data_IF_524795202451
#
_entry.id   IF_524795202451
#
_cell.length_a   1.000
_cell.length_b   1.000
_cell.length_c   1.000
_cell.angle_alpha   90.00
_cell.angle_beta   90.00
_cell.angle_gamma   90.00
#
_symmetry.space_group_name_H-M   'P 1'
#
loop_
_entity.id
_entity.type
_entity.pdbx_description
1 polymer ?
#
# COMPACT_ATOMS: atom_id res chain seq x y z
N UNK A 1 -9.37 14.71 -5.09
CA UNK A 1 -8.69 15.84 -4.59
C UNK A 1 -9.61 16.63 -3.43
N UNK A 2 -10.77 16.21 -2.89
CA UNK A 2 -10.84 16.58 -1.86
C UNK A 2 -10.09 16.31 -1.06
N UNK A 3 -9.66 15.10 -0.32
CA UNK A 3 -8.52 14.71 0.62
C UNK A 3 -7.33 15.35 0.64
N UNK A 4 -7.15 15.67 -0.75
CA UNK A 4 -5.82 16.74 -1.35
C UNK A 4 -5.72 18.25 -1.15
N UNK A 5 -6.62 18.69 -0.81
CA UNK A 5 -6.98 20.23 -0.64
C UNK A 5 -8.13 20.68 0.21
N UNK A 6 -8.55 19.78 0.56
CA UNK A 6 -10.04 19.84 1.65
C UNK A 6 -11.16 21.03 1.04
N UNK A 7 -10.97 21.14 -0.34
CA UNK A 7 -11.86 22.00 -1.25
C UNK A 7 -13.66 21.25 -1.31
N UNK A 8 -14.17 21.40 -0.10
CA UNK A 8 -15.85 20.55 -0.24
C UNK A 8 -16.56 20.47 -1.70
N UNK A 9 -16.32 21.53 -2.75
CA UNK A 9 -16.98 21.18 -3.86
C UNK A 9 -16.48 19.84 -4.59
N UNK A 10 -15.61 19.56 -4.83
CA UNK A 10 -15.09 18.35 -5.11
C UNK A 10 -15.80 17.16 -4.36
N UNK A 11 -16.06 17.21 -3.25
CA UNK A 11 -17.23 16.10 -2.12
C UNK A 11 -18.31 16.20 -2.51
N UNK A 12 -18.91 17.34 -2.79
CA UNK A 12 -20.30 17.39 -3.32
C UNK A 12 -20.57 16.89 -4.83
N UNK A 13 -19.21 17.23 -5.66
CA UNK A 13 -19.62 16.61 -7.33
C UNK A 13 -19.25 15.01 -6.87
N UNK A 14 -18.33 14.40 -6.10
CA UNK A 14 -18.58 13.26 -6.28
C UNK A 14 -19.63 12.34 -5.76
N UNK A 15 -20.45 13.12 -4.62
CA UNK A 15 -21.46 12.40 -4.74
C UNK A 15 -22.77 12.13 -5.19
N UNK A 16 -22.83 13.70 -6.15
CA UNK A 16 -23.53 13.66 -7.27
C UNK A 16 -23.40 12.73 -8.43
N UNK A 17 -21.53 12.34 -8.55
CA UNK A 17 -21.36 11.47 -10.11
C UNK A 17 -21.68 10.29 -9.25
N UNK A 18 -21.44 9.77 -7.94
CA UNK A 18 -21.96 8.27 -7.40
C UNK A 18 -23.24 8.39 -7.41
N UNK A 19 -23.56 9.05 -7.05
CA UNK A 19 -25.80 9.10 -7.33
C UNK A 19 -26.32 8.75 -8.59
N UNK A 20 -25.30 9.25 -9.77
CA UNK A 20 -25.43 9.12 -11.00
C UNK A 20 -25.16 7.68 -11.62
N UNK A 21 -23.82 7.14 -11.31
CA UNK A 21 -23.38 5.66 -10.64
C UNK A 21 -24.61 4.69 -10.90
N UNK A 22 -24.93 4.85 -9.34
CA UNK A 22 -26.13 4.31 -8.73
C UNK A 22 -27.42 4.45 -9.62
N UNK A 23 -27.84 5.20 -10.11
CA UNK A 23 -28.99 5.25 -11.19
C UNK A 23 -28.99 5.10 -12.35
N UNK A 24 -27.96 5.25 -13.46
CA UNK A 24 -27.64 4.96 -14.84
C UNK A 24 -27.05 3.65 -14.79
N UNK A 25 -26.20 3.26 -13.79
CA UNK A 25 -25.31 2.21 -14.20
C UNK A 25 -25.48 0.83 -13.31
N UNK A 26 -26.42 1.18 -12.16
CA UNK A 26 -26.75 0.15 -10.74
C UNK A 26 -27.15 -1.45 -11.58
N UNK A 27 -26.49 -2.55 -11.13
CA UNK A 27 -27.49 -4.08 -11.25
C UNK A 27 -28.34 -4.27 -9.86
N UNK A 28 -29.30 -3.53 -9.88
CA UNK A 28 -30.42 -4.25 -8.70
C UNK A 28 -30.28 -5.51 -7.76
N UNK A 29 -30.24 -6.48 -9.24
CA UNK A 29 -30.39 -7.52 -8.70
C UNK A 29 -29.02 -8.40 -9.27
N UNK A 30 -28.47 -8.27 -9.67
CA UNK A 30 -26.68 -9.10 -9.64
C UNK A 30 -25.62 -8.63 -8.67
N UNK A 31 -26.10 -7.08 -8.16
CA UNK A 31 -24.82 -5.90 -7.89
C UNK A 31 -24.12 -6.05 -8.64
N UNK A 32 -22.95 -4.42 -8.03
CA UNK A 32 -22.05 -4.10 -9.28
C UNK A 32 -22.67 -3.00 -10.43
N UNK A 33 -21.87 -2.81 -11.20
CA UNK A 33 -22.26 -1.75 -12.50
C UNK A 33 -22.33 -1.97 -13.76
N UNK A 34 -23.06 -2.34 -14.57
CA UNK A 34 -22.79 -2.16 -15.81
C UNK A 34 -22.29 -1.28 -17.18
N UNK A 35 -21.60 -1.33 -18.13
CA UNK A 35 -20.62 -0.68 -18.00
C UNK A 35 -21.23 0.06 -19.52
N UNK A 36 -22.35 0.27 -19.79
CA UNK A 36 -23.95 1.27 -20.02
C UNK A 36 -24.50 1.57 -19.36
N UNK A 37 -25.40 3.01 -19.29
CA UNK A 37 -26.27 3.12 -18.61
C UNK A 37 -27.63 2.41 -19.15
N UNK A 38 -28.83 3.01 -18.32
CA UNK A 38 -29.92 2.20 -18.59
C UNK A 38 -30.53 2.96 -19.52
N UNK A 39 -30.35 4.28 -19.54
CA UNK A 39 -31.12 4.97 -21.17
C UNK A 39 -30.45 5.08 -22.24
N UNK A 40 -29.04 4.05 -22.42
CA UNK A 40 -28.16 3.51 -24.06
C UNK A 40 -29.04 3.15 -24.76
N UNK A 41 -28.99 3.13 -26.18
CA UNK A 41 -29.78 2.02 -26.86
C UNK A 41 -29.70 0.78 -26.18
N UNK A 42 -30.78 -0.07 -27.03
CA UNK A 42 -30.56 -1.28 -26.45
C UNK A 42 -30.36 -2.55 -27.13
N UNK A 43 -28.88 -3.05 -26.49
CA UNK A 43 -27.81 -3.77 -26.44
C UNK A 43 -28.48 -5.44 -26.25
N UNK A 44 -28.05 -6.23 -26.91
CA UNK A 44 -28.50 -7.67 -26.96
C UNK A 44 -27.48 -8.09 -25.64
N UNK A 45 -27.41 -7.47 -24.88
CA UNK A 45 -26.60 -8.19 -22.95
C UNK A 45 -25.65 -6.73 -22.59
N UNK A 46 -26.43 -6.46 -21.26
CA UNK A 46 -25.75 -5.02 -20.84
C UNK A 46 -24.46 -5.81 -20.49
N UNK A 47 -23.39 -5.68 -20.48
CA UNK A 47 -21.96 -6.36 -20.58
C UNK A 47 -21.84 -5.50 -18.60
N UNK A 48 -20.79 -6.60 -18.14
CA UNK A 48 -20.51 -6.08 -16.72
C UNK A 48 -18.77 -6.64 -16.05
N UNK A 49 -17.96 -6.00 -16.55
CA UNK A 49 -16.69 -6.34 -16.07
C UNK A 49 -16.26 -6.00 -14.76
N UNK A 50 -16.17 -7.48 -13.99
CA UNK A 50 -15.38 -6.97 -13.21
C UNK A 50 -13.86 -7.08 -12.88
N UNK A 51 -13.15 -7.77 -13.56
CA UNK A 51 -11.71 -8.11 -13.69
C UNK A 51 -10.74 -7.27 -13.76
N UNK A 52 -10.02 -6.61 -13.21
CA UNK A 52 -8.58 -5.66 -13.29
C UNK A 52 -7.94 -6.68 -14.85
N UNK A 53 -7.95 -5.15 -16.04
CA UNK A 53 -7.11 -5.64 -17.19
C UNK A 53 -5.62 -4.70 -16.64
N UNK A 54 -5.83 -4.11 -18.29
CA UNK A 54 -4.56 -3.03 -18.02
C UNK A 54 -4.67 -2.06 -16.89
N UNK A 55 -5.74 -1.62 -16.57
CA UNK A 55 -6.21 -0.63 -15.81
C UNK A 55 -7.10 -1.34 -14.56
N UNK A 56 -7.26 -1.01 -13.26
CA UNK A 56 -8.57 -1.59 -12.73
C UNK A 56 -9.79 -1.18 -12.86
N UNK A 57 -10.64 -2.55 -12.74
CA UNK A 57 -12.06 -2.55 -13.31
C UNK A 57 -12.96 -1.54 -12.75
N UNK A 58 -13.63 -0.91 -13.84
CA UNK A 58 -14.73 0.50 -13.14
C UNK A 58 -15.29 -0.07 -12.28
N UNK A 59 -15.98 -1.16 -12.20
CA UNK A 59 -16.76 -1.47 -10.75
C UNK A 59 -16.08 -1.99 -10.28
N UNK A 60 -14.94 -2.00 -9.82
CA UNK A 60 -13.84 -2.36 -8.39
C UNK A 60 -13.41 -0.24 -7.93
N UNK A 61 -13.58 0.50 -8.84
CA UNK A 61 -12.99 1.82 -8.86
C UNK A 61 -14.40 2.51 -8.28
N UNK A 62 -15.36 1.98 -8.87
CA UNK A 62 -16.38 2.62 -8.35
C UNK A 62 -17.13 2.42 -7.11
N UNK A 63 -17.13 0.74 -6.74
CA UNK A 63 -17.16 0.81 -5.38
C UNK A 63 -16.54 1.17 -3.98
N UNK A 64 -14.85 1.26 -4.71
CA UNK A 64 -14.05 2.35 -3.77
C UNK A 64 -14.34 4.01 -4.11
N UNK A 65 -14.86 4.46 -4.57
CA UNK A 65 -15.34 5.35 -4.65
C UNK A 65 -16.33 5.73 -3.83
N UNK A 66 -17.46 4.41 -3.54
CA UNK A 66 -18.36 4.79 -2.62
C UNK A 66 -18.29 4.34 -1.42
N UNK A 67 -17.53 3.61 -1.26
CA UNK A 67 -16.88 2.79 0.56
C UNK A 67 -16.65 4.36 1.09
N UNK A 68 -15.52 5.14 0.15
CA UNK A 68 -14.97 6.41 0.65
C UNK A 68 -15.83 7.56 0.84
N UNK A 69 -16.67 7.41 0.17
CA UNK A 69 -18.18 9.04 -0.06
C UNK A 69 -19.13 8.23 1.36
N UNK A 70 -18.97 6.92 1.63
CA UNK A 70 -20.40 6.91 2.76
C UNK A 70 -19.92 7.26 3.92
N UNK A 71 -18.41 7.16 3.71
CA UNK A 71 -17.59 7.54 5.26
C UNK A 71 -17.42 9.36 6.04
N UNK A 72 -17.22 9.78 4.28
CA UNK A 72 -17.21 11.33 4.36
C UNK A 72 -18.48 11.96 4.50
N UNK A 73 -19.64 10.87 4.30
CA UNK A 73 -21.23 11.42 4.17
C UNK A 73 -22.04 11.12 4.77
N UNK A 74 -22.15 9.68 5.73
CA UNK A 74 -22.73 9.41 6.41
C UNK A 74 -23.84 8.60 5.90
N UNK A 75 -23.08 8.10 4.42
CA UNK A 75 -24.15 7.40 3.71
C UNK A 75 -24.09 6.22 3.92
N UNK A 76 -25.43 5.61 4.15
CA UNK A 76 -25.16 3.73 4.12
C UNK A 76 -24.99 3.12 2.76
N UNK A 77 -26.53 3.65 2.12
CA UNK A 77 -26.98 3.44 0.59
C UNK A 77 -25.15 2.90 -0.19
N UNK A 78 -24.73 4.42 0.08
CA UNK A 78 -22.90 3.96 -0.70
C UNK A 78 -22.72 2.95 -0.30
N UNK A 79 -22.16 3.02 0.78
CA UNK A 79 -21.56 1.37 2.02
C UNK A 79 -22.17 0.28 1.24
N UNK A 80 -23.19 0.57 1.64
CA UNK A 80 -24.22 -0.80 0.74
C UNK A 80 -23.83 -1.31 -0.49
N UNK A 81 -23.56 -0.28 -1.63
CA UNK A 81 -23.60 -0.63 -3.26
C UNK A 81 -22.42 -0.95 -3.33
N UNK A 82 -21.32 -0.29 -2.21
CA UNK A 82 -19.95 -1.17 -2.43
C UNK A 82 -19.80 -2.53 -1.84
N UNK A 83 -20.47 -2.67 -1.20
CA UNK A 83 -20.26 -4.34 -0.96
C UNK A 83 -21.19 -4.76 -1.86
N UNK A 84 -21.99 -4.69 -2.19
CA UNK A 84 -22.83 -5.41 -3.27
C UNK A 84 -22.10 -5.61 -4.59
N UNK A 85 -21.35 -4.86 -4.84
CA UNK A 85 -20.32 -4.28 -5.73
C UNK A 85 -18.97 -5.34 -6.20
N UNK A 86 -18.37 -5.48 -4.58
CA UNK A 86 -17.20 -6.51 -4.44
C UNK A 86 -18.26 -7.78 -4.06
N UNK A 87 -18.88 -8.14 -3.52
CA UNK A 87 -19.93 -9.57 -3.44
C UNK A 87 -20.53 -10.18 -4.86
N UNK A 88 -20.90 -9.12 -5.99
CA UNK A 88 -21.17 -9.58 -6.70
C UNK A 88 -20.12 -11.22 -8.09
N UNK A 89 -18.51 -10.30 -7.70
CA UNK A 89 -17.45 -11.13 -8.19
C UNK A 89 -16.99 -12.06 -7.01
N UNK A 90 -17.09 -12.05 -5.41
CA UNK A 90 -17.01 -13.04 -4.52
C UNK A 90 -16.45 -14.10 -4.72
N UNK A 91 -16.81 -15.46 -5.59
CA UNK A 91 -16.23 -16.18 -5.92
C UNK A 91 -15.47 -16.34 -7.01
N UNK A 92 -15.30 -14.67 -8.00
CA UNK A 92 -14.19 -15.10 -8.74
C UNK A 92 -13.30 -14.57 -8.66
N UNK A 93 -13.17 -13.75 -7.46
CA UNK A 93 -12.08 -13.03 -6.64
C UNK A 93 -11.54 -14.38 -6.10
N UNK A 94 -12.12 -15.14 -5.39
CA UNK A 94 -11.75 -16.43 -4.81
C UNK A 94 -10.86 -17.41 -5.63
N UNK A 95 -11.42 -17.40 -6.85
CA UNK A 95 -10.80 -18.58 -7.84
C UNK A 95 -9.52 -17.92 -8.43
N UNK A 96 -9.59 -16.59 -8.72
CA UNK A 96 -8.44 -15.80 -9.37
C UNK A 96 -8.28 -14.23 -8.87
N UNK A 97 -8.04 -14.27 -8.03
CA UNK A 97 -7.50 -12.98 -6.51
C UNK A 97 -6.48 -12.37 -7.57
N UNK A 98 -5.86 -12.61 -8.38
CA UNK A 98 -4.31 -12.02 -9.31
C UNK A 98 -5.84 -10.81 -9.70
N UNK A 99 -6.81 -11.36 -10.87
CA UNK A 99 -7.31 -10.36 -11.74
C UNK A 99 -8.54 -9.44 -11.56
N UNK A 100 -8.23 -9.41 -9.82
CA UNK A 100 -9.35 -8.81 -9.20
C UNK A 100 -8.84 -8.20 -8.05
N UNK A 101 -7.52 -7.57 -7.74
CA UNK A 101 -6.32 -6.86 -7.36
C UNK A 101 -7.29 -5.81 -6.57
N UNK A 102 -8.10 -4.51 -7.54
CA UNK A 102 -8.63 -3.63 -7.02
C UNK A 102 -9.67 -3.78 -6.33
N UNK A 103 -10.74 -4.81 -6.47
CA UNK A 103 -11.67 -5.39 -5.53
C UNK A 103 -11.13 -5.77 -4.15
N UNK A 104 -9.77 -6.49 -4.26
CA UNK A 104 -9.54 -6.94 -3.16
C UNK A 104 -8.97 -5.49 -1.90
N UNK A 105 -8.40 -5.06 -2.38
CA UNK A 105 -8.87 -3.15 -2.12
C UNK A 105 -9.73 -2.36 -1.43
N UNK A 106 -10.93 -2.76 -1.84
CA UNK A 106 -11.76 -2.76 -1.71
C UNK A 106 -12.22 -3.59 -0.41
N UNK A 107 -12.27 -4.76 -0.49
CA UNK A 107 -12.81 -5.57 0.24
C UNK A 107 -12.19 -5.32 1.89
N UNK A 108 -10.63 -5.54 1.66
CA UNK A 108 -9.78 -4.90 2.88
C UNK A 108 -10.24 -3.49 3.32
N UNK A 109 -10.22 -2.34 2.34
CA UNK A 109 -10.39 -1.12 3.20
C UNK A 109 -12.42 -1.39 4.04
N UNK A 110 -13.41 -2.21 3.47
CA UNK A 110 -14.46 -2.60 3.91
C UNK A 110 -14.54 -3.34 5.03
N UNK A 111 -13.55 -4.02 5.28
CA UNK A 111 -13.83 -4.94 6.57
C UNK A 111 -12.59 -4.81 7.70
N UNK A 112 -11.23 -4.13 7.00
CA UNK A 112 -10.66 -3.63 8.69
C UNK A 112 -11.26 -2.06 8.60
N UNK A 113 -11.70 -1.30 7.88
CA UNK A 113 -12.10 -0.26 8.37
C UNK A 113 -10.92 1.01 7.99
N UNK A 114 -10.98 1.93 7.26
CA UNK A 114 -9.93 3.34 7.32
C UNK A 114 -9.66 4.07 8.72
N UNK A 115 -8.38 4.28 8.88
CA UNK A 115 -8.05 5.66 9.50
C UNK A 115 -8.85 6.63 9.37
N UNK A 116 -9.56 7.34 10.34
CA UNK A 116 -10.50 8.52 9.97
C UNK A 116 -9.32 9.26 10.45
N UNK A 117 -8.75 10.34 9.55
CA UNK A 117 -8.26 11.43 9.51
C UNK A 117 -9.22 12.82 9.62
N UNK A 118 -8.71 13.28 10.68
CA UNK A 118 -9.88 15.57 10.63
C UNK A 118 -8.69 16.04 10.97
N UNK A 119 -7.64 17.13 9.85
CA UNK A 119 -6.77 18.25 9.82
C UNK A 119 -7.69 19.57 9.89
N UNK A 120 -7.80 19.94 11.11
CA UNK A 120 -8.36 21.09 11.59
C UNK A 120 -7.21 22.68 11.67
N UNK A 121 -7.44 23.59 10.68
CA UNK A 121 -6.75 24.61 11.14
C UNK A 121 -6.47 25.06 9.63
N UNK A 122 -5.75 26.42 9.32
CA UNK A 122 -6.23 27.08 8.47
C UNK A 122 -4.73 27.05 7.44
N UNK A 123 -5.22 26.31 5.88
CA UNK A 123 -4.26 26.52 5.33
C UNK A 123 -3.04 27.15 4.76
N UNK A 124 -2.43 26.36 4.72
CA UNK A 124 -0.52 27.76 4.79
C UNK A 124 -0.15 28.21 5.75
N UNK A 125 -0.64 28.16 7.16
CA UNK A 125 -0.15 28.07 8.40
C UNK A 125 0.78 26.76 8.69
N UNK A 126 2.07 27.59 9.02
CA UNK A 126 3.01 26.57 9.68
C UNK A 126 3.15 25.56 10.42
N UNK A 127 1.67 25.30 11.38
CA UNK A 127 1.57 23.92 12.13
C UNK A 127 0.25 23.06 11.32
N UNK A 128 -0.31 24.35 10.57
CA UNK A 128 -1.47 22.45 9.85
C UNK A 128 -0.48 22.17 8.62
N UNK A 129 0.65 22.69 7.93
CA UNK A 129 1.08 22.48 6.93
C UNK A 129 2.27 21.40 7.78
N UNK A 130 2.80 21.91 8.80
CA UNK A 130 3.39 20.94 9.26
C UNK A 130 2.97 19.07 9.49
N UNK A 131 1.72 19.39 10.25
CA UNK A 131 0.85 18.32 10.54
C UNK A 131 0.49 17.34 9.10
N UNK A 132 0.20 18.04 8.13
CA UNK A 132 -0.50 17.06 6.81
C UNK A 132 0.60 17.22 6.14
N UNK A 133 2.05 17.29 6.32
CA UNK A 133 3.50 16.30 5.80
C UNK A 133 3.40 15.16 6.56
N UNK A 134 3.26 15.10 7.50
CA UNK A 134 3.58 14.26 8.32
C UNK A 134 2.32 13.05 8.08
N UNK A 135 1.42 13.28 8.29
CA UNK A 135 0.06 12.44 7.62
C UNK A 135 0.82 12.04 6.48
N UNK A 136 1.44 13.02 5.32
CA UNK A 136 1.53 12.35 4.00
C UNK A 136 2.40 11.39 3.86
N UNK A 137 3.96 11.70 4.41
CA UNK A 137 4.92 10.99 4.77
C UNK A 137 4.76 9.50 5.02
N UNK A 138 3.49 8.92 5.60
CA UNK A 138 3.10 7.63 6.26
C UNK A 138 2.20 6.80 5.06
N UNK A 139 2.70 5.67 4.64
CA UNK A 139 1.33 4.77 3.78
C UNK A 139 0.78 4.27 4.49
N UNK A 140 -0.46 4.89 4.41
CA UNK A 140 -1.88 4.38 5.26
C UNK A 140 -2.42 4.05 3.82
N UNK A 141 -2.61 2.69 3.36
CA UNK A 141 -3.34 2.54 2.23
C UNK A 141 -5.03 2.72 2.22
N UNK A 142 -5.62 2.07 4.39
CA UNK A 142 -7.21 2.84 4.51
C UNK A 142 -6.93 3.53 5.42
N UNK A 143 -7.20 4.76 4.78
CA UNK A 143 -7.40 5.95 5.20
C UNK A 143 -8.27 6.96 4.70
N UNK A 144 -8.94 8.02 5.18
CA UNK A 144 -10.46 8.91 4.66
C UNK A 144 -9.55 10.34 5.17
N UNK A 145 -9.49 11.19 4.44
CA UNK A 145 -8.65 12.89 5.01
C UNK A 145 -9.98 13.64 5.16
N UNK A 146 -10.52 14.32 6.07
CA UNK A 146 -11.09 15.30 6.09
C UNK A 146 -10.51 16.62 6.80
N UNK A 147 -10.31 17.72 5.58
CA UNK A 147 -9.87 18.93 5.97
C UNK A 147 -10.36 19.91 6.35
N UNK A 148 -10.52 20.36 7.90
CA UNK A 148 -11.31 22.02 8.12
C UNK A 148 -10.53 23.22 8.62
N UNK A 149 -10.84 24.30 7.61
CA UNK A 149 -10.48 25.32 8.05
C UNK A 149 -11.79 26.15 9.29
N UNK A 150 -11.41 26.41 10.38
CA UNK A 150 -12.02 26.84 10.95
C UNK A 150 -13.00 28.44 10.66
N UNK A 151 -12.32 29.34 9.87
CA UNK A 151 -12.40 30.45 9.41
C UNK A 151 -13.55 30.12 8.30
N UNK A 152 -13.49 29.42 7.93
CA UNK A 152 -14.40 29.03 6.52
C UNK A 152 -15.47 28.90 7.51
N UNK A 153 -15.71 28.52 8.70
CA UNK A 153 -17.00 27.18 9.20
C UNK A 153 -16.99 25.63 8.67
N UNK A 154 -17.37 25.10 9.95
CA UNK A 154 -17.85 23.67 9.43
C UNK A 154 -18.94 23.28 8.61
N UNK A 155 -18.60 22.75 7.54
CA UNK A 155 -20.01 22.06 6.77
C UNK A 155 -20.62 21.42 7.67
N UNK A 156 -21.73 21.71 7.28
CA UNK A 156 -22.79 20.74 8.32
C UNK A 156 -22.84 19.22 7.63
N UNK A 157 -22.37 19.15 6.51
CA UNK A 157 -22.47 17.71 5.32
C UNK A 157 -21.54 16.63 6.01
N UNK A 158 -20.22 17.06 6.97
CA UNK A 158 -19.69 16.27 7.06
C UNK A 158 -19.26 16.09 8.66
N UNK A 159 -19.91 14.73 8.63
CA UNK A 159 -19.83 14.05 10.25
C UNK A 159 -18.48 13.71 10.66
N UNK A 160 -17.33 13.41 10.00
CA UNK A 160 -15.79 13.46 10.45
C UNK A 160 -15.40 14.62 10.84
N UNK A 161 -15.94 15.47 10.46
CA UNK A 161 -15.69 17.05 10.97
C UNK A 161 -16.14 17.75 12.64
N UNK A 162 -17.65 16.94 12.59
CA UNK A 162 -17.97 17.32 13.92
C UNK A 162 -17.45 17.48 14.91
N UNK A 163 -17.70 18.62 15.73
CA UNK A 163 -17.04 18.73 17.40
C UNK A 163 -15.62 19.02 17.03
N UNK A 164 -15.05 19.00 16.24
CA UNK A 164 -13.65 19.21 16.21
C UNK A 164 -12.90 20.36 15.97
N UNK A 165 -12.43 20.91 16.41
CA UNK A 165 -11.83 22.42 16.42
C UNK A 165 -9.78 22.76 16.61
N UNK A 166 -9.94 23.62 16.88
CA UNK A 166 -8.03 23.92 17.08
C UNK A 166 -8.20 23.76 18.43
N UNK A 167 -7.19 23.17 18.72
CA UNK A 167 -7.12 22.80 20.40
C UNK A 167 -5.72 24.00 20.91
N UNK A 168 -6.04 24.63 21.83
CA UNK A 168 -5.73 26.01 22.34
C UNK A 168 -5.12 27.10 21.33
N UNK A 169 -6.40 27.00 20.10
CA UNK A 169 -5.23 27.66 19.21
C UNK A 169 -4.48 27.41 18.00
N UNK A 170 -4.18 26.17 18.32
CA UNK A 170 -3.14 25.46 17.23
C UNK A 170 -4.04 24.56 16.18
N UNK A 171 -3.42 24.01 15.49
CA UNK A 171 -3.89 22.99 14.64
C UNK A 171 -3.72 21.66 14.94
N UNK A 172 -4.72 20.96 14.44
CA UNK A 172 -4.77 19.70 15.17
C UNK A 172 -5.51 18.58 14.06
N UNK A 173 -4.80 17.66 14.34
CA UNK A 173 -4.74 15.97 14.03
C UNK A 173 -6.07 15.03 15.28
N UNK A 174 -6.98 15.07 14.21
CA UNK A 174 -7.56 14.07 14.96
C UNK A 174 -7.47 12.65 14.23
N UNK A 175 -6.77 11.61 14.93
CA UNK A 175 -7.27 10.49 14.51
C UNK A 175 -8.13 9.61 15.26
N UNK A 176 -9.11 9.29 14.49
CA UNK A 176 -10.45 8.56 14.69
C UNK A 176 -10.24 6.72 13.69
N UNK A 177 -11.02 5.80 14.40
CA UNK A 177 -11.19 4.27 13.94
C UNK A 177 -12.93 4.04 14.43
N UNK A 178 -13.47 3.60 13.58
CA UNK A 178 -14.74 3.00 13.94
C UNK A 178 -15.59 4.48 14.92
N UNK A 179 -15.46 5.46 14.25
CA UNK A 179 -15.90 7.10 15.30
C UNK A 179 -15.46 6.79 16.44
N UNK A 180 -14.60 6.24 16.96
CA UNK A 180 -13.41 6.70 18.60
C UNK A 180 -12.16 7.49 17.90
N UNK A 181 -12.70 8.27 18.35
CA UNK A 181 -10.63 9.62 18.68
C UNK A 181 -10.40 8.98 19.57
N UNK A 182 -9.01 9.10 19.43
CA UNK A 182 -8.28 9.91 20.38
C UNK A 182 -7.84 10.79 20.65
N UNK A 183 -6.81 11.41 21.71
CA UNK A 183 -6.56 12.83 21.95
C UNK A 183 -6.14 13.70 20.77
N UNK A 184 -6.30 14.35 20.33
CA UNK A 184 -6.20 15.46 19.32
C UNK A 184 -4.98 15.61 19.43
N UNK A 185 -3.87 15.69 18.60
CA UNK A 185 -2.50 15.93 17.99
C UNK A 185 -1.94 17.10 17.23
N UNK A 186 -1.42 17.66 18.21
CA UNK A 186 -1.37 18.80 17.79
C UNK A 186 0.35 19.48 17.34
N UNK A 187 1.58 18.80 17.71
CA UNK A 187 2.94 18.28 17.74
C UNK A 187 3.32 17.76 16.60
N UNK A 188 3.42 18.32 15.41
CA UNK A 188 4.39 16.72 14.23
C UNK A 188 5.16 15.48 14.76
N UNK A 189 5.51 15.86 15.85
CA UNK A 189 6.49 14.90 16.29
C UNK A 189 5.39 13.48 16.47
N UNK A 190 4.46 13.86 17.23
CA UNK A 190 3.47 13.20 17.86
C UNK A 190 2.83 12.36 16.66
N UNK A 191 2.80 12.33 15.49
CA UNK A 191 2.10 11.99 14.63
C UNK A 191 2.08 10.50 14.48
N UNK A 192 3.48 10.47 14.23
CA UNK A 192 3.84 8.67 14.08
C UNK A 192 2.73 8.11 15.06
N UNK A 193 3.14 8.15 16.37
CA UNK A 193 2.69 7.60 17.50
C UNK A 193 1.18 7.38 17.46
N UNK A 194 0.62 8.29 17.18
CA UNK A 194 -1.21 8.75 16.86
C UNK A 194 -1.63 7.62 16.08
N UNK A 195 -0.60 7.35 14.81
CA UNK A 195 -0.95 6.60 13.82
C UNK A 195 -0.62 4.93 13.87
N UNK A 196 0.24 4.55 14.90
CA UNK A 196 1.36 3.32 15.11
C UNK A 196 -0.30 2.47 16.17
N UNK A 197 -0.81 3.56 16.97
CA UNK A 197 -1.29 2.80 18.30
C UNK A 197 -2.17 1.98 17.96
N UNK A 198 -2.72 1.01 16.55
CA UNK A 198 -3.72 -0.12 16.09
C UNK A 198 -2.75 -0.86 15.42
N UNK A 199 -1.36 -0.77 15.08
CA UNK A 199 -0.36 -2.00 14.90
C UNK A 199 0.32 -2.88 15.66
N UNK A 200 0.01 -2.46 17.25
CA UNK A 200 0.80 -2.92 17.95
C UNK A 200 0.74 -4.52 18.33
N UNK A 201 -0.80 -4.60 18.62
CA UNK A 201 -1.09 -6.42 18.67
C UNK A 201 -1.23 -7.41 17.35
N UNK A 202 -1.50 -6.63 16.63
CA UNK A 202 -1.16 -7.57 15.07
C UNK A 202 0.25 -7.61 14.40
N UNK A 203 0.92 -6.45 14.44
CA UNK A 203 1.92 -5.93 14.13
C UNK A 203 3.24 -7.08 15.40
N UNK A 204 2.82 -7.13 16.42
CA UNK A 204 4.01 -8.08 17.54
C UNK A 204 3.32 -9.35 17.22
N UNK A 205 2.84 -10.06 16.58
CA UNK A 205 2.42 -11.28 16.48
C UNK A 205 3.53 -11.32 15.07
N UNK A 206 3.89 -10.64 14.21
CA UNK A 206 4.04 -10.48 13.26
C UNK A 206 6.05 -10.13 13.43
N UNK A 207 6.46 -9.15 14.43
CA UNK A 207 7.44 -8.54 14.91
C UNK A 207 8.22 -10.06 15.19
N UNK A 208 7.32 -10.68 16.07
CA UNK A 208 8.03 -11.84 16.48
C UNK A 208 9.00 -13.33 15.49
N UNK A 209 8.65 -12.91 14.32
CA UNK A 209 9.58 -13.55 13.17
C UNK A 209 10.40 -11.95 12.51
N UNK A 210 10.74 -10.94 13.30
CA UNK A 210 11.10 -10.00 12.50
C UNK A 210 12.94 -9.63 13.23
N UNK A 211 13.26 -10.51 14.34
CA UNK A 211 14.30 -10.02 14.73
C UNK A 211 15.24 -9.30 14.15
N UNK A 212 15.73 -9.32 13.02
CA UNK A 212 16.70 -8.06 12.34
C UNK A 212 16.60 -7.51 11.33
N UNK A 213 15.56 -6.44 11.39
CA UNK A 213 15.44 -5.50 10.27
C UNK A 213 16.58 -4.30 10.91
N UNK A 214 17.47 -4.72 9.74
CA UNK A 214 18.33 -3.87 9.23
C UNK A 214 18.01 -2.33 8.63
N UNK A 215 18.51 -0.95 9.23
CA UNK A 215 17.74 -0.17 8.25
C UNK A 215 18.43 0.04 7.23
N UNK A 216 17.94 0.85 5.95
CA UNK A 216 18.64 1.29 4.82
C UNK A 216 17.81 0.78 3.13
N UNK A 217 17.90 1.32 2.69
CA UNK A 217 17.57 1.12 0.91
C UNK A 217 18.67 2.11 -0.07
N UNK A 218 18.66 1.45 -0.86
CA UNK A 218 19.49 2.29 -2.39
C UNK A 218 18.60 4.01 -2.24
N UNK A 219 19.92 4.42 -2.44
CA UNK A 219 19.29 6.34 -2.64
C UNK A 219 19.80 6.40 -4.16
N UNK A 220 19.38 7.75 -4.47
CA UNK A 220 19.92 7.88 -5.76
C UNK A 220 21.48 8.82 -5.86
N UNK A 221 21.92 9.42 -4.49
CA UNK A 221 23.19 9.39 -4.25
C UNK A 221 23.98 8.33 -4.05
N UNK A 222 23.69 7.02 -3.45
CA UNK A 222 24.65 5.96 -2.91
C UNK A 222 24.76 5.34 -4.68
N UNK A 223 23.59 5.19 -4.78
CA UNK A 223 24.11 4.27 -5.98
C UNK A 223 24.51 4.86 -7.35
N UNK A 224 24.65 6.31 -7.16
CA UNK A 224 25.34 7.38 -8.55
C UNK A 224 27.14 7.14 -8.20
N UNK A 225 27.24 7.58 -6.57
CA UNK A 225 28.28 7.34 -6.30
C UNK A 225 29.01 5.89 -6.26
N UNK A 226 28.70 5.03 -6.31
CA UNK A 226 29.04 3.77 -6.66
C UNK A 226 28.99 3.62 -8.27
N UNK A 227 28.81 3.93 -8.92
CA UNK A 227 28.33 4.09 -10.58
C UNK A 227 29.58 4.63 -10.79
N UNK A 228 29.61 5.80 -10.31
CA UNK A 228 31.08 6.77 -10.52
C UNK A 228 32.53 5.69 -9.86
N UNK A 229 32.41 5.62 -9.18
CA UNK A 229 33.53 4.88 -9.09
C UNK A 229 34.08 3.65 -9.45
N UNK A 230 33.36 2.78 -9.82
CA UNK A 230 33.39 1.21 -10.73
C UNK A 230 33.59 2.14 -12.30
N UNK A 231 33.01 3.21 -12.93
CA UNK A 231 33.48 3.50 -13.97
C UNK A 231 34.78 4.35 -14.16
N UNK A 232 35.28 4.69 -13.03
CA UNK A 232 36.54 5.07 -13.13
C UNK A 232 37.85 4.06 -12.75
N UNK A 233 37.30 2.98 -11.99
CA UNK A 233 38.31 1.99 -11.62
C UNK A 233 38.59 1.13 -12.98
N UNK A 234 37.45 1.06 -13.95
CA UNK A 234 37.68 0.21 -15.41
C UNK A 234 37.07 -1.13 -15.06
N UNK A 235 36.70 -1.21 -13.71
CA UNK A 235 36.46 -2.75 -13.52
C UNK A 235 35.20 -3.46 -13.83
N UNK A 236 34.07 -2.23 -14.32
CA UNK A 236 32.53 -3.64 -15.14
C UNK A 236 31.73 -1.98 -15.71
N UNK A 237 31.56 -2.59 -16.89
CA UNK A 237 30.89 -2.58 -17.83
C UNK A 237 29.98 -1.25 -18.25
N UNK A 238 29.42 -0.83 -17.13
CA UNK A 238 28.45 0.00 -17.53
C UNK A 238 27.25 0.17 -16.75
N UNK A 239 26.61 1.43 -16.63
CA UNK A 239 25.23 1.69 -15.59
C UNK A 239 24.53 2.17 -16.14
N UNK A 240 23.52 2.00 -15.84
CA UNK A 240 22.23 3.11 -16.75
C UNK A 240 21.24 3.41 -15.23
N UNK A 241 20.18 4.28 -15.76
CA UNK A 241 19.20 4.50 -14.58
C UNK A 241 18.06 3.21 -14.82
N UNK A 242 17.70 3.32 -13.63
CA UNK A 242 16.38 2.19 -13.52
C UNK A 242 15.70 2.95 -13.11
N UNK A 243 14.79 2.71 -14.98
CA UNK A 243 13.47 3.25 -15.61
C UNK A 243 13.39 4.55 -15.00
N UNK A 244 12.07 5.28 -14.13
CA UNK A 244 12.10 6.68 -13.57
C UNK A 244 12.38 6.65 -12.00
N UNK A 245 13.22 5.83 -11.51
CA UNK A 245 13.54 5.61 -10.73
C UNK A 245 14.51 6.86 -9.32
N UNK A 246 15.34 7.44 -10.68
CA UNK A 246 16.28 8.16 -10.48
C UNK A 246 17.78 7.30 -9.93
N UNK A 247 17.49 6.20 -9.55
CA UNK A 247 18.41 4.97 -9.06
C UNK A 247 19.80 4.43 -10.15
N UNK A 248 20.82 4.54 -10.03
CA UNK A 248 21.99 4.10 -10.91
C UNK A 248 22.13 2.74 -10.49
N UNK A 249 22.21 1.70 -11.55
CA UNK A 249 22.14 0.10 -11.51
C UNK A 249 23.55 -0.31 -12.68
N UNK A 250 23.60 -1.27 -12.03
CA UNK A 250 24.82 -1.88 -12.89
C UNK A 250 23.87 -2.68 -14.16
N UNK A 251 24.41 -2.32 -15.36
CA UNK A 251 23.49 -3.66 -16.45
C UNK A 251 23.49 -5.23 -16.35
N UNK A 252 24.54 -5.40 -15.57
CA UNK A 252 24.61 -7.01 -15.14
C UNK A 252 24.34 -6.84 -13.77
N UNK A 253 22.96 -7.50 -13.46
CA UNK A 253 22.44 -7.69 -12.08
C UNK A 253 22.48 -9.46 -11.88
N UNK A 254 22.79 -9.43 -10.55
CA UNK A 254 22.80 -10.82 -9.59
C UNK A 254 21.69 -11.61 -9.41
N UNK A 255 21.42 -12.38 -9.98
CA UNK A 255 20.34 -13.64 -10.22
C UNK A 255 19.89 -14.72 -9.31
N UNK A 256 18.95 -14.06 -8.16
CA UNK A 256 18.92 -15.06 -7.15
C UNK A 256 18.26 -16.64 -7.59
N UNK A 257 17.52 -16.87 -8.35
CA UNK A 257 16.70 -17.87 -8.57
C UNK A 257 17.20 -19.39 -8.51
N UNK A 258 18.43 -19.31 -8.74
CA UNK A 258 18.78 -20.71 -7.92
C UNK A 258 20.13 -20.83 -7.07
N UNK A 259 20.49 -20.18 -6.31
CA UNK A 259 20.89 -19.58 -5.26
C UNK A 259 20.23 -19.32 -3.24
N UNK A 260 21.43 -20.13 -2.50
CA UNK A 260 20.60 -20.41 -1.39
C UNK A 260 21.87 -20.18 -0.43
N UNK A 261 21.49 -20.43 1.08
CA UNK A 261 22.23 -19.68 1.73
C UNK A 261 23.07 -20.89 2.63
N UNK A 262 22.37 -22.16 1.85
CA UNK A 262 23.25 -23.22 2.57
C UNK A 262 24.69 -23.66 1.31
N UNK A 263 24.23 -23.12 0.65
CA UNK A 263 25.89 -23.42 -0.70
C UNK A 263 27.20 -22.13 -0.65
N UNK A 264 28.14 -22.68 -0.13
CA UNK A 264 29.01 -21.77 0.41
C UNK A 264 29.31 -20.95 -1.29
N UNK A 265 29.85 -21.74 -2.39
CA UNK A 265 30.23 -20.93 -3.69
C UNK A 265 28.45 -19.82 -4.27
N UNK A 266 27.44 -20.20 -3.57
CA UNK A 266 26.90 -19.02 -3.91
C UNK A 266 27.10 -17.78 -3.12
N UNK A 267 26.85 -17.48 -2.05
CA UNK A 267 27.90 -16.99 -1.07
C UNK A 267 29.21 -16.57 -1.54
N UNK A 268 30.16 -16.68 -1.89
CA UNK A 268 31.35 -16.26 -2.85
C UNK A 268 30.86 -15.36 -3.86
N UNK A 269 30.24 -15.95 -4.63
CA UNK A 269 29.48 -15.65 -5.89
C UNK A 269 28.54 -14.01 -6.01
N UNK A 270 27.82 -14.09 -4.36
CA UNK A 270 27.26 -12.80 -4.30
C UNK A 270 28.10 -11.56 -3.47
N UNK A 271 29.35 -12.13 -3.16
CA UNK A 271 30.20 -11.31 -2.23
C UNK A 271 30.72 -10.69 -3.39
N UNK A 272 31.71 -11.31 -4.61
CA UNK A 272 32.65 -11.21 -5.36
C UNK A 272 31.63 -10.27 -6.55
N UNK A 273 30.28 -10.71 -6.90
CA UNK A 273 29.50 -9.55 -7.65
C UNK A 273 29.10 -8.08 -7.27
N UNK A 274 28.89 -8.48 -5.78
CA UNK A 274 28.88 -7.03 -5.18
C UNK A 274 30.54 -6.29 -5.24
N UNK A 275 31.59 -6.93 -5.05
CA UNK A 275 32.81 -5.96 -4.88
C UNK A 275 33.04 -6.03 -5.80
N UNK A 276 32.74 -6.53 -7.04
CA UNK A 276 32.97 -5.94 -8.75
C UNK A 276 32.02 -5.15 -9.42
N UNK A 277 31.37 -4.52 -8.22
CA UNK A 277 30.54 -3.22 -8.84
C UNK A 277 28.81 -3.84 -8.94
N UNK A 278 28.32 -5.09 -9.26
CA UNK A 278 27.43 -5.33 -9.37
C UNK A 278 26.43 -4.74 -8.59
N UNK A 279 25.23 -3.72 -8.96
CA UNK A 279 24.37 -3.21 -7.80
C UNK A 279 22.91 -3.41 -7.72
N UNK A 280 22.67 -4.65 -8.61
CA UNK A 280 20.89 -4.99 -8.67
C UNK A 280 21.09 -6.34 -8.67
N UNK A 281 20.27 -6.51 -7.63
CA UNK A 281 20.13 -8.30 -7.06
C UNK A 281 18.70 -8.66 -7.66
N UNK A 282 18.31 -9.42 -8.19
CA UNK A 282 16.70 -10.02 -8.28
C UNK A 282 17.06 -10.96 -7.60
N UNK A 283 16.04 -11.45 -6.52
CA UNK A 283 15.62 -12.47 -5.80
C UNK A 283 13.96 -12.51 -5.37
N UNK A 284 13.58 -13.80 -4.77
CA UNK A 284 12.21 -13.77 -4.13
C UNK A 284 11.84 -14.70 -3.24
N UNK A 285 10.68 -14.04 -2.41
CA UNK A 285 10.56 -15.69 -0.77
C UNK A 285 10.38 -16.63 -1.83
N UNK A 286 9.80 -16.94 -3.30
CA UNK A 286 9.89 -18.52 -3.32
C UNK A 286 11.45 -19.05 -4.20
N UNK A 287 12.50 -18.58 -3.97
CA UNK A 287 13.53 -19.03 -4.59
C UNK A 287 14.35 -19.76 -3.55
N UNK A 288 14.31 -20.85 -4.15
CA UNK A 288 15.37 -21.99 -3.11
C UNK A 288 14.33 -21.97 -1.60
N UNK A 289 13.11 -21.79 -1.36
CA UNK A 289 12.49 -21.73 -0.25
C UNK A 289 12.88 -20.75 0.50
N UNK A 290 12.93 -19.77 0.26
CA UNK A 290 13.42 -18.25 0.74
C UNK A 290 15.13 -18.09 0.77
N UNK A 291 15.74 -19.49 0.58
CA UNK A 291 17.36 -19.55 0.68
C UNK A 291 17.86 -18.55 -0.25
N UNK A 292 17.65 -17.87 -1.07
CA UNK A 292 17.94 -16.88 -1.75
C UNK A 292 17.78 -15.33 -1.09
N UNK A 293 16.78 -15.14 -0.52
CA UNK A 293 16.54 -14.02 0.61
C UNK A 293 17.23 -13.72 1.85
N UNK A 294 17.36 -15.10 2.69
CA UNK A 294 18.42 -15.48 3.72
C UNK A 294 19.56 -15.14 3.41
N UNK A 295 20.32 -15.58 2.16
CA UNK A 295 21.72 -15.34 1.63
C UNK A 295 22.05 -13.98 0.96
N UNK A 296 20.78 -13.55 0.35
CA UNK A 296 20.97 -11.82 0.44
C UNK A 296 20.98 -10.98 1.42
N UNK A 297 20.62 -11.30 2.07
CA UNK A 297 20.58 -10.60 3.44
C UNK A 297 21.57 -10.64 4.29
N UNK A 298 21.85 -12.16 4.64
CA UNK A 298 23.33 -12.54 5.82
C UNK A 298 24.92 -11.58 4.75
N UNK A 299 24.75 -11.55 3.56
CA UNK A 299 25.46 -10.80 2.75
C UNK A 299 25.72 -9.42 2.35
N UNK A 300 24.68 -8.93 2.44
CA UNK A 300 24.56 -7.39 2.76
C UNK A 300 24.83 -6.89 3.70
N UNK A 301 24.37 -8.10 5.13
CA UNK A 301 24.52 -7.30 6.48
C UNK A 301 26.28 -7.34 6.31
N UNK A 302 26.53 -8.47 6.25
CA UNK A 302 28.09 -8.41 6.47
C UNK A 302 29.08 -7.38 5.20
N UNK A 303 28.75 -7.41 4.17
CA UNK A 303 29.53 -6.34 3.27
C UNK A 303 29.40 -4.99 3.83
N UNK A 304 27.99 -4.67 4.40
CA UNK A 304 27.43 -3.06 5.13
C UNK A 304 28.57 -2.71 6.83
N UNK A 305 28.40 -3.76 7.12
CA UNK A 305 29.39 -3.84 8.56
C UNK A 305 30.86 -3.52 8.82
N UNK A 306 31.47 -4.24 7.41
CA UNK A 306 32.87 -4.00 7.31
C UNK A 306 33.48 -2.43 6.48
N UNK A 307 31.67 -2.04 6.03
CA UNK A 307 32.06 -1.00 5.12
C UNK A 307 32.50 -1.95 3.41
N UNK A 308 32.48 -2.70 3.08
CA UNK A 308 33.03 -2.96 1.86
C UNK A 308 31.87 -2.55 0.50
N UNK A 309 30.48 -2.32 0.85
CA UNK A 309 29.69 -2.52 0.24
C UNK A 309 28.46 -1.24 0.92
N UNK A 310 28.05 0.06 0.52
CA UNK A 310 27.20 0.65 1.34
C UNK A 310 25.99 0.28 1.00
N UNK A 311 25.21 0.21 1.52
CA UNK A 311 23.97 0.02 1.69
C UNK A 311 22.85 0.75 0.61
N UNK A 312 23.10 1.51 1.04
CA UNK A 312 22.37 3.10 -0.02
C UNK A 312 22.93 2.60 -1.36
N UNK A 313 23.85 1.91 -1.77
CA UNK A 313 24.71 1.53 -3.08
C UNK A 313 24.13 0.28 -3.87
N UNK A 314 23.30 -0.23 -3.36
CA UNK A 314 22.67 -1.63 -3.77
C UNK A 314 21.16 -1.95 -3.75
N UNK A 315 20.75 -2.02 -5.43
CA UNK A 315 19.16 -2.07 -5.34
C UNK A 315 18.59 -3.59 -5.19
N UNK A 316 18.04 -4.07 -4.23
CA UNK A 316 17.33 -5.70 -4.24
C UNK A 316 16.03 -5.61 -4.91
N UNK A 317 15.70 -6.60 -5.70
CA UNK A 317 14.12 -6.75 -5.96
C UNK A 317 13.83 -7.80 -5.29
N UNK A 318 12.85 -8.03 -4.82
CA UNK A 318 11.94 -9.26 -4.33
C UNK A 318 10.79 -9.08 -4.63
N UNK A 319 9.76 -10.10 -4.96
CA UNK A 319 8.66 -10.64 -5.23
C UNK A 319 7.81 -11.51 -4.67
N UNK A 320 6.86 -10.92 -4.75
CA UNK A 320 5.29 -11.21 -3.48
C UNK A 320 4.96 -12.74 -4.69
N UNK A 321 4.70 -13.64 -3.78
CA UNK A 321 4.22 -14.84 -4.94
C UNK A 321 3.41 -15.99 -4.02
N UNK A 322 3.63 -16.85 -4.29
CA UNK A 322 3.21 -18.43 -3.42
C UNK A 322 3.77 -18.46 -2.34
N UNK A 323 2.81 -18.56 -1.22
CA UNK A 323 3.74 -19.42 -0.22
C UNK A 323 4.28 -20.68 -0.15
N UNK A 324 5.05 -21.23 0.19
CA UNK A 324 6.42 -22.33 -0.53
C UNK A 324 7.38 -22.54 1.00
N UNK A 325 7.77 -23.94 0.85
CA UNK A 325 8.94 -24.27 1.77
C UNK A 325 8.31 -24.02 3.22
N UNK A 326 9.08 -23.44 3.87
CA UNK A 326 9.26 -23.17 5.45
C UNK A 326 7.82 -22.43 5.65
N UNK A 327 7.72 -21.87 4.85
CA UNK A 327 6.36 -20.62 5.19
C UNK A 327 4.96 -21.65 5.13
N UNK A 328 5.11 -22.38 4.00
CA UNK A 328 3.87 -23.42 3.71
C UNK A 328 4.12 -24.56 4.79
N UNK A 329 5.40 -24.95 5.04
CA UNK A 329 5.27 -25.87 6.44
C UNK A 329 4.03 -25.37 7.65
N UNK A 330 4.99 -23.69 8.29
CA UNK A 330 4.04 -23.07 8.71
C UNK A 330 2.79 -22.67 9.03
N UNK A 331 2.24 -22.36 7.61
CA UNK A 331 0.91 -22.56 7.31
C UNK A 331 0.43 -23.54 7.38
N UNK A 332 0.51 -24.73 7.22
CA UNK A 332 -0.29 -25.30 7.28
C UNK A 332 -0.37 -26.07 8.84
N UNK A 333 0.86 -26.28 9.71
CA UNK A 333 0.74 -25.96 11.00
C UNK A 333 -0.17 -25.41 11.75
N UNK A 334 -0.47 -24.23 11.17
CA UNK A 334 -1.22 -23.18 11.43
C UNK A 334 -2.91 -23.24 11.42
N UNK A 335 -2.71 -24.09 10.20
CA UNK A 335 -4.32 -24.38 9.59
C UNK A 335 -4.81 -25.70 10.72
N UNK A 336 -3.76 -26.50 10.98
CA UNK A 336 -4.15 -27.55 11.97
C UNK A 336 -4.35 -27.57 12.82
N UNK A 337 -3.96 -26.63 13.63
CA UNK A 337 -4.01 -25.79 14.57
C UNK A 337 -5.47 -24.77 14.70
N UNK A 338 -5.54 -24.95 14.24
CA UNK A 338 -7.21 -23.68 14.15
C UNK A 338 -7.27 -22.39 13.60
N UNK A 339 -6.09 -22.08 13.54
CA UNK A 339 -5.61 -20.52 13.51
C UNK A 339 -4.90 -20.30 11.99
N UNK A 340 -5.45 -20.72 10.99
CA UNK A 340 -4.94 -20.63 9.70
C UNK A 340 -4.72 -18.86 9.77
N UNK A 341 -3.50 -18.58 8.75
CA UNK A 341 -3.68 -17.41 8.20
C UNK A 341 -5.05 -16.87 7.76
N UNK A 342 -5.44 -15.65 7.79
CA UNK A 342 -6.74 -15.48 7.29
C UNK A 342 -6.72 -14.87 5.65
N UNK A 343 -5.40 -14.74 5.30
CA UNK A 343 -4.90 -14.16 3.77
C UNK A 343 -4.70 -15.24 2.54
N UNK A 344 -4.38 -16.54 3.54
CA UNK A 344 -3.86 -17.72 2.58
C UNK A 344 -5.19 -18.24 1.65
N UNK A 345 -5.03 -18.08 0.30
CA UNK A 345 -5.51 -18.94 -0.61
C UNK A 345 -5.23 -19.98 -1.02
N UNK A 346 -5.66 -21.39 -1.32
CA UNK A 346 -4.79 -22.56 -2.13
C UNK A 346 -4.90 -22.21 -3.48
N UNK A 347 -3.84 -22.28 -4.17
CA UNK A 347 -3.82 -22.02 -5.37
C UNK A 347 -4.20 -22.82 -6.06
N UNK A 348 -4.08 -24.44 -5.73
CA UNK A 348 -4.51 -26.23 -6.54
C UNK A 348 -4.34 -26.66 -5.40
N UNK A 349 -5.72 -27.47 -5.40
CA UNK A 349 -5.16 -28.68 -5.39
C UNK A 349 -4.68 -29.74 -5.39
#
# INVERSE_FOLDING_TARGET
>A
LYEAGGDVRYLREAARLAERILADFGDEAGGGFFDTAAGHEALILRHREGADGAIPSANAVAAFALARLSLHLDRSDFRDAAIRAVSAYGRAVVEHPRAFCKSLVVADFLLEGPVELALVGTPGEAGFEALRREVGRRYLPNRIIAHHDPAAGAPADLPLLRGKGLVDGKAALYVCRNFTCQAPVTDPAEVERALAERGAEAADELRTGIATRRPGRATPEGTAARAKHFQETGALHGYSPLGSTDLTVSRLGFGGYRVDDETPEHREALIAALQAGCTLIDTSTNYTDGGSERLVGSVLAELTDDGRVPRDAVVVVSKIGYVQGENLALAQEREAAGKPFPEMVKYMD
#
